data_IF_081243293871
#
_entry.id   IF_081243293871
#
_cell.length_a   1.000
_cell.length_b   1.000
_cell.length_c   1.000
_cell.angle_alpha   90.00
_cell.angle_beta   90.00
_cell.angle_gamma   90.00
#
_symmetry.space_group_name_H-M   'P 1'
#
loop_
_entity.id
_entity.type
_entity.pdbx_description
1 polymer ?
#
# COMPACT_ATOMS: atom_id res chain seq x y z
N UNK A 1 -16.17 2.19 1.62
CA UNK A 1 -15.44 3.30 0.24
C UNK A 1 -13.67 3.14 0.49
N UNK A 2 -12.92 2.84 -0.65
CA UNK A 2 -11.48 2.72 -0.52
C UNK A 2 -11.04 3.93 -1.10
N UNK A 3 -9.99 4.95 -0.35
CA UNK A 3 -9.67 5.78 -1.25
C UNK A 3 -8.17 5.87 -1.11
N UNK A 4 -7.37 6.69 -1.60
CA UNK A 4 -5.98 6.80 -1.52
C UNK A 4 -5.48 8.33 -1.36
N UNK A 5 -4.02 9.15 -0.24
CA UNK A 5 -3.49 10.27 -0.54
C UNK A 5 -2.29 9.71 -0.64
N UNK A 6 -1.64 10.80 -1.36
CA UNK A 6 -0.20 10.56 -1.29
C UNK A 6 0.59 12.10 -0.96
N UNK A 7 1.92 11.84 -0.78
CA UNK A 7 2.91 13.12 -0.25
C UNK A 7 3.07 13.43 -1.16
N UNK A 8 3.04 13.29 -2.61
CA UNK A 8 3.31 14.51 -3.29
C UNK A 8 2.40 14.35 -4.73
N UNK A 9 2.12 15.52 -5.26
CA UNK A 9 0.82 15.92 -6.20
C UNK A 9 1.27 14.80 -7.99
N UNK A 10 0.89 14.50 -7.88
CA UNK A 10 1.17 13.32 -9.83
C UNK A 10 1.33 11.76 -9.44
N UNK A 11 1.85 11.52 -10.38
CA UNK A 11 2.04 9.57 -10.24
C UNK A 11 3.52 9.10 -9.80
N UNK A 12 4.43 10.30 -9.30
CA UNK A 12 5.91 10.13 -8.79
C UNK A 12 5.89 10.47 -7.29
N UNK A 13 4.61 10.01 -6.80
CA UNK A 13 5.04 10.15 -4.84
C UNK A 13 5.54 8.64 -4.72
N UNK A 14 6.61 8.91 -3.52
CA UNK A 14 6.88 7.57 -2.97
C UNK A 14 6.35 7.15 -1.85
N UNK A 15 5.18 8.08 -0.98
CA UNK A 15 4.89 7.93 -0.07
C UNK A 15 3.29 7.75 -0.36
N UNK A 16 2.89 6.90 -0.24
CA UNK A 16 1.13 6.96 0.01
C UNK A 16 0.26 5.65 1.45
N UNK A 17 -0.87 6.34 1.49
CA UNK A 17 -1.73 6.03 2.34
C UNK A 17 -2.86 5.28 1.85
N UNK A 18 -3.21 4.51 1.92
CA UNK A 18 -4.74 3.94 1.51
C UNK A 18 -5.61 3.39 2.66
N UNK A 19 -6.91 4.24 2.72
CA UNK A 19 -7.72 4.17 3.72
C UNK A 19 -9.38 3.07 3.54
N UNK A 20 -10.12 2.50 4.22
CA UNK A 20 -10.96 2.21 4.21
C UNK A 20 -12.14 2.92 4.98
N UNK A 21 -13.13 3.47 4.54
CA UNK A 21 -13.79 4.38 5.09
C UNK A 21 -15.24 4.25 5.02
N UNK A 22 -15.73 3.89 6.25
CA UNK A 22 -17.40 3.54 6.46
C UNK A 22 -18.38 4.18 5.60
N UNK A 23 -19.05 4.05 4.57
CA UNK A 23 -19.80 4.77 4.13
C UNK A 23 -20.93 5.63 4.62
N UNK A 24 -21.45 4.60 5.60
CA UNK A 24 -22.53 5.93 6.83
C UNK A 24 -21.73 6.75 7.49
N UNK A 25 -20.58 6.04 8.21
CA UNK A 25 -20.25 6.66 9.60
C UNK A 25 -19.06 7.81 8.86
N UNK A 26 -18.71 7.94 7.76
CA UNK A 26 -17.86 8.54 7.41
C UNK A 26 -16.29 8.48 8.21
N UNK A 27 -15.98 7.25 9.14
CA UNK A 27 -15.11 7.17 9.93
C UNK A 27 -14.17 6.07 9.05
N UNK A 28 -12.66 6.30 9.73
CA UNK A 28 -11.92 5.51 8.78
C UNK A 28 -11.77 4.22 9.83
N UNK A 29 -11.52 2.95 8.97
CA UNK A 29 -12.04 1.71 9.77
C UNK A 29 -10.30 0.75 9.40
N UNK A 30 -9.97 0.88 8.49
CA UNK A 30 -8.65 0.53 8.45
C UNK A 30 -7.73 1.92 7.40
N UNK A 31 -6.56 1.49 7.94
CA UNK A 31 -5.29 2.47 6.89
C UNK A 31 -4.25 1.35 6.49
N UNK A 32 -3.29 1.58 5.61
CA UNK A 32 -2.10 1.51 5.33
C UNK A 32 -1.03 2.16 4.85
N UNK A 33 -0.21 2.75 5.81
CA UNK A 33 1.10 3.80 4.89
C UNK A 33 2.02 3.07 4.14
N UNK A 34 2.09 3.48 2.83
CA UNK A 34 2.94 2.32 1.62
C UNK A 34 4.25 3.45 1.13
N UNK A 35 5.36 3.07 1.13
CA UNK A 35 6.60 3.81 1.17
C UNK A 35 7.65 2.48 0.13
N UNK A 36 7.91 3.13 -1.20
CA UNK A 36 8.51 2.55 -2.18
C UNK A 36 10.21 3.67 -1.48
N UNK A 37 10.42 3.95 -0.50
CA UNK A 37 11.54 4.93 -1.02
C UNK A 37 12.34 4.64 0.48
N UNK A 38 13.66 4.35 0.55
CA UNK A 38 14.11 4.65 1.72
C UNK A 38 15.77 5.09 1.17
N UNK A 39 15.49 6.42 2.51
CA UNK A 39 17.00 7.55 1.96
C UNK A 39 18.22 6.50 2.09
N UNK A 40 18.59 5.60 3.43
CA UNK A 40 19.35 4.56 3.07
C UNK A 40 20.19 3.77 2.35
N UNK A 41 18.75 3.57 1.56
CA UNK A 41 19.46 2.57 0.39
C UNK A 41 19.75 3.79 -0.46
N UNK A 42 19.44 4.94 -0.71
CA UNK A 42 19.52 5.78 -1.89
C UNK A 42 20.97 6.84 -1.49
N UNK A 43 21.59 6.67 -0.76
CA UNK A 43 22.83 7.43 -0.33
C UNK A 43 23.68 5.48 0.31
N UNK A 44 23.44 4.84 -0.42
CA UNK A 44 24.22 3.65 0.01
C UNK A 44 25.82 3.79 -0.08
N UNK A 45 26.81 3.25 -0.12
CA UNK A 45 27.74 2.91 -0.40
C UNK A 45 27.72 2.04 -1.30
N UNK A 46 28.63 1.58 -2.68
CA UNK A 46 28.87 1.19 -3.51
C UNK A 46 29.14 -0.29 -3.03
N UNK A 47 28.37 -1.27 -3.75
CA UNK A 47 28.88 -2.55 -3.75
C UNK A 47 30.39 -2.80 -4.09
N UNK A 48 31.19 -2.06 -4.59
CA UNK A 48 32.17 -1.76 -4.62
C UNK A 48 33.23 -1.48 -3.38
N UNK A 49 32.61 -0.55 -2.77
CA UNK A 49 32.89 -0.07 -1.70
C UNK A 49 33.25 -0.92 -0.24
N UNK A 50 34.85 -0.43 0.40
CA UNK A 50 34.80 -1.22 1.61
C UNK A 50 34.19 -0.52 2.68
N UNK A 51 33.47 -1.38 3.62
CA UNK A 51 32.06 -0.95 4.29
C UNK A 51 30.58 -1.41 3.88
N UNK A 52 30.50 -1.86 2.63
CA UNK A 52 29.79 -2.24 2.02
C UNK A 52 28.16 -3.37 2.88
N UNK A 53 29.29 -4.10 3.01
CA UNK A 53 29.03 -5.64 4.13
C UNK A 53 28.80 -5.20 5.72
N UNK A 54 29.11 -3.99 6.22
CA UNK A 54 29.17 -3.89 7.40
C UNK A 54 27.58 -2.73 7.38
N UNK A 55 27.38 -2.15 6.48
CA UNK A 55 26.30 -1.36 6.21
C UNK A 55 25.17 -2.55 5.95
N UNK A 56 25.21 -2.88 4.91
CA UNK A 56 24.32 -3.71 4.52
C UNK A 56 23.51 -4.63 5.83
N UNK A 57 24.61 -5.25 6.70
CA UNK A 57 24.20 -5.84 8.03
C UNK A 57 23.32 -4.70 9.11
N UNK A 58 23.86 -3.95 8.80
CA UNK A 58 23.00 -2.58 9.96
C UNK A 58 21.68 -2.58 9.35
N UNK A 59 21.69 -2.56 7.51
CA UNK A 59 20.70 -1.61 7.64
C UNK A 59 19.21 -1.94 7.53
N UNK A 60 18.40 -1.46 8.06
CA UNK A 60 17.16 -1.32 8.22
C UNK A 60 16.24 -0.53 6.86
N UNK A 61 15.48 -1.66 6.27
CA UNK A 61 15.28 -0.83 4.90
C UNK A 61 13.79 -0.29 5.34
N UNK A 62 13.75 0.44 5.04
CA UNK A 62 12.48 1.41 5.96
C UNK A 62 11.43 1.57 4.41
N UNK A 63 11.66 0.90 3.15
CA UNK A 63 10.81 0.79 1.71
C UNK A 63 9.93 -1.03 2.52
N UNK A 64 8.59 -0.73 2.25
CA UNK A 64 7.69 -1.48 2.56
C UNK A 64 6.51 -2.07 1.32
N UNK A 65 6.87 -1.21 0.00
CA UNK A 65 6.41 -2.12 -0.86
C UNK A 65 7.30 -1.45 -2.11
N UNK A 66 7.75 -2.57 -3.37
CA UNK A 66 8.57 -2.44 -4.34
C UNK A 66 7.57 -2.45 -5.86
N UNK A 67 6.71 -0.98 -5.64
CA UNK A 67 5.76 -0.55 -7.15
C UNK A 67 5.94 1.10 -7.30
N UNK A 68 5.82 1.38 -8.43
CA UNK A 68 5.36 2.91 -8.33
C UNK A 68 4.11 3.20 -7.83
N UNK A 69 4.02 4.52 -7.52
CA UNK A 69 2.89 5.20 -6.98
C UNK A 69 1.32 4.80 -7.53
N UNK A 70 1.14 4.60 -8.74
CA UNK A 70 -0.06 3.93 -9.39
C UNK A 70 -0.49 2.99 -9.40
N UNK A 71 0.45 2.37 -8.76
CA UNK A 71 0.15 0.75 -8.32
C UNK A 71 0.00 0.53 -6.86
N UNK A 72 0.73 1.52 -6.27
CA UNK A 72 0.34 1.79 -4.51
C UNK A 72 -0.83 1.48 -4.06
N UNK A 73 -1.62 2.07 -4.78
CA UNK A 73 -3.06 2.25 -4.35
C UNK A 73 -3.75 1.04 -4.96
N UNK A 74 -3.39 0.05 -5.44
CA UNK A 74 -3.96 -1.81 -5.97
C UNK A 74 -3.69 -2.26 -4.52
N UNK A 75 -2.24 -2.28 -4.24
CA UNK A 75 -1.52 -2.94 -3.35
C UNK A 75 -1.97 -2.60 -1.62
N UNK A 76 -2.14 -1.56 -1.52
CA UNK A 76 -2.96 -0.83 -0.09
C UNK A 76 -4.28 -1.55 -0.19
N UNK A 77 -5.37 -1.62 -0.98
CA UNK A 77 -6.36 -2.11 -0.99
C UNK A 77 -6.38 -3.48 -0.79
N UNK A 78 -5.30 -4.10 -1.53
CA UNK A 78 -5.47 -5.74 -1.37
C UNK A 78 -4.70 -6.28 -0.29
N UNK A 79 -3.91 -5.56 0.01
CA UNK A 79 -3.64 -5.26 1.96
C UNK A 79 -4.37 -5.73 2.82
N UNK A 80 -5.47 -4.21 2.69
CA UNK A 80 -6.57 -4.70 3.54
C UNK A 80 -7.29 -5.18 3.30
N UNK A 81 -8.13 -5.65 2.48
CA UNK A 81 -8.77 -6.32 1.96
C UNK A 81 -8.66 -7.70 2.32
N UNK A 82 -7.31 -8.28 2.39
CA UNK A 82 -6.79 -9.23 2.97
C UNK A 82 -7.07 -9.50 4.49
N UNK A 83 -6.66 -8.89 5.01
CA UNK A 83 -6.24 -9.13 6.49
C UNK A 83 -7.93 -8.08 7.07
N UNK A 84 -8.84 -7.77 6.23
CA UNK A 84 -9.92 -7.10 7.03
C UNK A 84 -10.75 -7.77 7.97
N UNK A 85 -11.13 -9.36 7.65
CA UNK A 85 -11.94 -10.45 9.08
C UNK A 85 -10.70 -10.56 10.13
N UNK A 86 -9.01 -10.95 10.01
CA UNK A 86 -8.27 -11.27 11.03
C UNK A 86 -8.41 -9.65 12.02
N UNK A 87 -8.22 -8.68 11.05
CA UNK A 87 -8.04 -6.87 12.06
C UNK A 87 -9.44 -6.51 12.78
N UNK A 88 -10.27 -6.28 11.85
CA UNK A 88 -11.83 -5.69 12.09
C UNK A 88 -12.62 -6.95 12.29
N UNK A 89 -12.79 -7.81 12.04
CA UNK A 89 -13.62 -8.61 11.98
C UNK A 89 -14.51 -9.02 10.99
N UNK A 90 -14.67 -7.71 9.55
CA UNK A 90 -15.60 -7.47 8.81
C UNK A 90 -15.03 -7.27 7.55
N UNK A 91 -15.94 -8.10 6.73
CA UNK A 91 -15.90 -8.00 5.37
C UNK A 91 -15.76 -6.82 4.91
N UNK A 92 -15.22 -6.19 3.42
CA UNK A 92 -15.43 -5.05 2.76
C UNK A 92 -15.58 -5.46 1.79
N UNK A 93 -17.11 -5.55 1.57
CA UNK A 93 -17.92 -5.87 0.15
C UNK A 93 -18.20 -5.01 -0.68
N UNK A 94 -17.99 -3.63 -0.68
CA UNK A 94 -17.95 -2.36 -1.72
C UNK A 94 -17.44 -1.64 -1.74
N UNK A 95 -16.55 -1.83 -2.71
CA UNK A 95 -15.68 -0.60 -3.08
C UNK A 95 -16.41 0.57 -3.77
N UNK A 96 -16.22 1.69 -3.59
CA UNK A 96 -16.94 2.70 -3.58
C UNK A 96 -15.33 4.01 -4.26
N UNK A 97 -14.93 4.20 -5.19
CA UNK A 97 -13.71 4.94 -5.55
C UNK A 97 -14.34 6.02 -6.81
N UNK A 98 -12.68 7.02 -6.66
CA UNK A 98 -13.00 7.73 -7.65
C UNK A 98 -12.81 7.86 -8.91
N UNK A 99 -13.01 6.95 -9.61
CA UNK A 99 -12.86 6.32 -11.00
C UNK A 99 -11.67 5.35 -11.45
N UNK A 100 -11.04 5.26 -10.61
CA UNK A 100 -9.89 4.29 -11.25
C UNK A 100 -9.90 2.90 -11.02
N UNK A 101 -10.61 2.41 -11.87
CA UNK A 101 -10.59 0.95 -12.00
C UNK A 101 -9.52 0.03 -11.64
N UNK A 102 -8.60 0.18 -12.00
CA UNK A 102 -7.19 -0.77 -11.75
C UNK A 102 -7.31 -1.71 -10.40
N UNK A 103 -7.96 -1.05 -9.50
CA UNK A 103 -7.97 -1.14 -7.79
C UNK A 103 -9.27 -2.17 -7.70
N UNK A 104 -10.13 -1.78 -8.36
CA UNK A 104 -11.39 -2.83 -8.79
C UNK A 104 -11.15 -3.62 -9.33
N UNK A 105 -10.11 -4.08 -10.50
CA UNK A 105 -10.07 -4.88 -11.00
C UNK A 105 -8.65 -5.87 -10.45
N UNK A 106 -7.76 -5.10 -9.85
CA UNK A 106 -7.07 -5.96 -9.00
C UNK A 106 -7.36 -7.25 -7.80
N UNK A 107 -8.66 -6.32 -7.44
CA UNK A 107 -9.39 -6.83 -6.19
C UNK A 107 -10.06 -8.00 -6.72
N UNK A 108 -10.46 -8.33 -7.91
CA UNK A 108 -11.07 -9.12 -8.70
C UNK A 108 -10.47 -10.58 -9.15
N UNK A 109 -9.58 -10.00 -10.01
CA UNK A 109 -8.61 -11.18 -10.21
C UNK A 109 -8.27 -12.15 -9.03
N UNK A 110 -7.69 -10.95 -8.03
CA UNK A 110 -6.79 -11.97 -7.09
C UNK A 110 -8.59 -12.71 -6.04
N UNK A 111 -9.43 -12.45 -6.42
CA UNK A 111 -10.26 -13.38 -5.52
C UNK A 111 -10.84 -12.47 -4.71
N UNK A 112 -9.86 -11.19 -4.09
CA UNK A 112 -10.13 -10.84 -2.54
C UNK A 112 -12.10 -10.39 -2.43
N UNK A 113 -12.51 -9.97 -3.63
CA UNK A 113 -13.49 -9.41 -3.69
C UNK A 113 -14.17 -10.42 -4.13
N UNK A 114 -15.80 -10.73 -3.48
CA UNK A 114 -16.56 -12.20 -3.75
C UNK A 114 -17.42 -12.66 -2.45
N UNK A 115 -18.01 -13.03 -2.83
CA UNK A 115 -18.87 -13.93 -1.84
C UNK A 115 -17.81 -14.81 -1.07
N UNK A 116 -17.47 -14.91 0.02
CA UNK A 116 -17.02 -15.82 0.79
C UNK A 116 -18.15 -16.68 1.58
N UNK A 117 -17.81 -18.41 1.42
CA UNK A 117 -19.28 -18.26 1.62
C UNK A 117 -19.12 -18.93 3.51
#
# INVERSE_FOLDING_TARGET
MFDGTWMTKGRLSHIGVGCIIGVYTGLVIDHVVLSNFCLGCTIRPKASDEGYEDWLADHECQRNIDCGAGRMEVEAALIMFKRSLSKNGLQYTTVMSDGDSRTMHGLKEKGVYGFIP
#
